data_IF_437415814315
#
_entry.id   IF_437415814315
#
_cell.length_a   1.000
_cell.length_b   1.000
_cell.length_c   1.000
_cell.angle_alpha   90.00
_cell.angle_beta   90.00
_cell.angle_gamma   90.00
#
_symmetry.space_group_name_H-M   'P 1'
#
loop_
_entity.id
_entity.type
_entity.pdbx_description
1 polymer ?
#
# COMPACT_ATOMS: atom_id res chain seq x y z
N UNK A 1 -2.38 16.49 27.89
CA UNK A 1 -2.53 17.33 26.57
C UNK A 1 -2.53 16.50 25.65
N UNK A 2 -3.35 16.49 24.80
CA UNK A 2 -2.77 16.25 23.03
C UNK A 2 -1.56 16.60 22.04
N UNK A 3 -1.12 16.17 21.79
CA UNK A 3 0.05 16.21 20.62
C UNK A 3 -0.37 17.16 19.86
N UNK A 4 0.06 18.34 19.91
CA UNK A 4 -0.19 19.46 18.78
C UNK A 4 -0.37 18.76 17.01
N UNK A 5 -1.18 18.85 16.21
CA UNK A 5 -1.50 18.48 15.28
C UNK A 5 -0.09 18.49 14.41
N UNK A 6 0.84 17.59 13.97
CA UNK A 6 1.79 17.94 12.67
C UNK A 6 1.36 18.67 11.79
N UNK A 7 1.96 19.65 11.13
CA UNK A 7 2.02 19.98 10.29
C UNK A 7 1.88 19.93 9.12
N UNK A 8 1.20 20.71 8.13
CA UNK A 8 0.82 20.31 6.82
C UNK A 8 2.36 19.96 5.73
N UNK A 9 2.53 19.04 5.42
CA UNK A 9 3.48 18.85 4.74
C UNK A 9 3.13 19.07 3.01
N UNK A 10 2.17 19.90 2.49
CA UNK A 10 1.66 19.60 0.73
C UNK A 10 0.29 20.93 1.27
N UNK A 11 0.51 22.00 0.09
CA UNK A 11 0.24 22.91 -0.09
C UNK A 11 -2.05 22.71 -0.05
N UNK A 12 -2.06 21.83 -0.20
CA UNK A 12 -3.26 21.14 -0.63
C UNK A 12 -4.02 20.12 0.39
N UNK A 13 -5.15 19.63 1.12
CA UNK A 13 -5.63 18.46 0.99
C UNK A 13 -5.20 17.33 0.31
N UNK A 14 -4.47 16.42 0.16
CA UNK A 14 -4.38 15.28 -0.38
C UNK A 14 -5.74 14.07 -0.04
N UNK A 15 -6.25 13.38 -1.40
CA UNK A 15 -7.24 12.04 -0.86
C UNK A 15 -6.36 10.73 -1.20
N UNK A 16 -5.81 10.14 -0.07
CA UNK A 16 -4.98 9.46 0.31
C UNK A 16 -5.85 7.57 0.57
N UNK A 17 -5.35 7.05 -0.03
CA UNK A 17 -5.71 5.55 -0.02
C UNK A 17 -4.97 4.73 0.72
N UNK A 18 -5.11 4.20 1.60
CA UNK A 18 -4.06 3.09 2.05
C UNK A 18 -4.83 1.51 1.86
N UNK A 19 -3.89 0.46 1.29
CA UNK A 19 -4.16 -0.58 1.27
C UNK A 19 -3.76 -1.96 2.08
N UNK A 20 -4.34 -2.16 2.99
CA UNK A 20 -3.74 -3.47 4.10
C UNK A 20 -4.79 -4.27 4.67
N UNK A 21 -4.98 -5.89 3.77
CA UNK A 21 -6.13 -6.13 3.91
C UNK A 21 -5.79 -6.96 5.60
N UNK A 22 -4.49 -7.10 5.83
CA UNK A 22 -4.24 -7.90 6.89
C UNK A 22 -4.35 -7.49 8.53
N UNK A 23 -3.70 -6.06 8.33
CA UNK A 23 -3.76 -5.28 9.87
C UNK A 23 -5.00 -5.50 10.63
N UNK A 24 -5.37 -5.29 11.53
CA UNK A 24 -6.46 -5.52 12.30
C UNK A 24 -6.95 -3.72 12.45
N UNK A 25 -8.35 -3.38 11.90
CA UNK A 25 -9.37 -1.79 11.75
C UNK A 25 -8.89 -1.59 13.67
N UNK A 26 -9.94 -0.58 13.29
CA UNK A 26 -10.09 -0.06 14.95
C UNK A 26 -10.96 -0.62 15.87
N UNK A 27 -11.18 -0.70 16.90
CA UNK A 27 -11.86 -1.63 17.48
C UNK A 27 -11.59 -3.26 17.95
N UNK A 28 -11.25 -3.81 16.83
CA UNK A 28 -10.56 -5.12 17.04
C UNK A 28 -9.57 -5.22 18.25
N UNK A 29 -9.30 -4.42 19.09
CA UNK A 29 -8.71 -4.96 20.04
C UNK A 29 -6.95 -5.16 20.11
N UNK A 30 -6.38 -4.56 18.77
CA UNK A 30 -4.87 -4.91 18.37
C UNK A 30 -4.50 -3.71 19.05
N UNK A 31 -3.13 -3.79 19.31
CA UNK A 31 -2.30 -2.62 19.32
C UNK A 31 -1.98 -2.02 18.11
N UNK A 32 -1.29 -1.01 18.30
CA UNK A 32 -1.70 0.12 17.22
C UNK A 32 -0.60 -0.26 15.84
N UNK A 33 -1.19 -0.86 14.73
CA UNK A 33 -0.13 -0.93 13.73
C UNK A 33 0.13 -0.04 12.81
N UNK A 34 1.38 -0.69 12.13
CA UNK A 34 1.66 0.70 11.39
C UNK A 34 0.72 1.26 10.27
N UNK A 35 -0.22 0.52 9.80
CA UNK A 35 -1.66 1.27 9.05
C UNK A 35 -2.06 2.03 9.92
N UNK A 36 -2.51 1.69 10.55
CA UNK A 36 -3.55 2.99 11.88
C UNK A 36 -2.66 3.78 12.34
N UNK A 37 -1.20 3.95 12.63
CA UNK A 37 -0.56 5.06 12.95
C UNK A 37 -0.31 5.72 11.25
N UNK A 38 -0.53 5.23 10.37
CA UNK A 38 -0.11 6.08 9.01
C UNK A 38 -1.41 6.51 8.96
N UNK A 39 -2.37 6.09 9.06
CA UNK A 39 -3.82 6.79 9.11
C UNK A 39 -3.97 7.42 10.20
N UNK A 40 -3.85 7.52 10.74
CA UNK A 40 -4.14 9.11 12.14
C UNK A 40 -3.19 9.70 12.05
N UNK A 41 -2.34 9.90 11.10
CA UNK A 41 -1.15 10.91 11.17
C UNK A 41 -1.46 11.32 9.95
N UNK A 42 -2.01 10.62 8.95
CA UNK A 42 -1.66 11.06 7.53
C UNK A 42 -3.46 12.39 7.74
N UNK A 43 -4.65 11.65 8.63
CA UNK A 43 -5.62 12.35 8.47
C UNK A 43 -5.46 13.70 9.47
N UNK A 44 -4.98 13.67 10.71
CA UNK A 44 -4.12 14.41 11.82
C UNK A 44 -3.62 15.54 10.44
N UNK A 45 -2.62 15.46 9.83
CA UNK A 45 -2.04 16.12 8.60
C UNK A 45 -3.21 16.99 7.80
N UNK A 46 -4.50 17.10 8.14
CA UNK A 46 -5.69 17.57 6.97
C UNK A 46 -6.06 16.91 5.70
N UNK A 47 -5.43 15.52 5.51
CA UNK A 47 -5.74 14.68 4.26
C UNK A 47 -6.97 13.79 4.51
N UNK A 48 -7.73 13.40 3.42
CA UNK A 48 -8.66 12.54 3.23
C UNK A 48 -8.15 11.35 3.06
N UNK A 49 -8.37 10.71 4.19
CA UNK A 49 -7.96 8.82 4.35
C UNK A 49 -8.78 7.97 3.99
N UNK A 50 -8.66 6.68 3.48
CA UNK A 50 -9.09 5.81 2.80
C UNK A 50 -8.57 4.26 3.33
N UNK A 51 -8.74 3.82 4.24
CA UNK A 51 -8.37 2.49 4.16
C UNK A 51 -8.85 1.61 4.29
N UNK A 52 -8.50 0.65 2.81
CA UNK A 52 -9.29 -0.74 2.00
C UNK A 52 -8.58 -1.33 3.34
N UNK A 53 -9.72 -2.50 3.41
CA UNK A 53 -9.22 -3.73 4.30
C UNK A 53 -10.42 -5.03 4.12
N UNK A 54 -9.70 -5.83 4.53
CA UNK A 54 -10.95 -6.94 3.94
C UNK A 54 -11.78 -7.35 4.71
N UNK A 55 -12.94 -7.73 4.71
CA UNK A 55 -13.56 -8.87 5.31
C UNK A 55 -13.15 -9.70 6.00
N UNK A 56 -12.44 -10.76 6.07
CA UNK A 56 -11.96 -11.45 7.08
C UNK A 56 -10.71 -10.29 7.96
N UNK A 57 -10.75 -10.98 8.78
CA UNK A 57 -9.73 -10.84 9.68
C UNK A 57 -8.68 -11.78 10.10
N UNK A 58 -7.37 -11.23 9.55
CA UNK A 58 -6.65 -12.41 9.82
C UNK A 58 -6.09 -12.74 11.18
N UNK A 59 -5.98 -12.20 12.10
CA UNK A 59 -5.40 -12.47 13.10
C UNK A 59 -6.65 -13.42 14.51
N UNK A 60 -7.90 -13.43 13.68
CA UNK A 60 -9.04 -13.31 14.48
C UNK A 60 -9.56 -14.65 13.92
N UNK A 61 -9.07 -15.38 12.79
CA UNK A 61 -9.63 -16.27 11.73
C UNK A 61 -10.77 -15.57 11.27
N UNK A 62 -11.52 -14.73 11.46
CA UNK A 62 -13.39 -14.19 11.83
C UNK A 62 -13.56 -13.71 10.57
N UNK A 63 -15.09 -13.69 10.30
CA UNK A 63 -15.98 -12.32 9.41
C UNK A 63 -15.87 -11.26 10.13
N UNK A 64 -15.00 -9.97 9.81
CA UNK A 64 -15.66 -9.03 10.34
C UNK A 64 -17.08 -8.15 10.19
N UNK A 65 -17.11 -7.97 11.27
CA UNK A 65 -18.85 -7.13 10.88
C UNK A 65 -18.64 -5.92 10.33
N UNK A 66 -19.35 -4.94 9.62
CA UNK A 66 -19.12 -4.24 9.02
C UNK A 66 -18.41 -3.56 9.96
N UNK A 67 -17.28 -2.43 10.01
CA UNK A 67 -16.94 -1.42 11.04
C UNK A 67 -18.13 -0.89 11.78
N UNK A 68 -18.64 -0.81 12.83
CA UNK A 68 -19.13 0.29 13.51
C UNK A 68 -18.68 1.05 12.96
N UNK A 69 -19.79 2.21 12.64
CA UNK A 69 -19.13 3.94 12.24
C UNK A 69 -17.99 3.73 13.45
N UNK A 70 -16.16 4.40 12.43
CA UNK A 70 -15.57 3.98 13.09
C UNK A 70 -15.88 5.11 14.63
N UNK A 71 -14.94 4.82 15.68
CA UNK A 71 -15.30 5.33 17.20
C UNK A 71 -15.09 7.14 16.82
N UNK A 72 -16.20 7.97 17.23
CA UNK A 72 -16.01 9.40 16.36
C UNK A 72 -14.66 9.97 16.49
N UNK A 73 -13.64 9.80 17.38
CA UNK A 73 -12.43 9.93 17.25
C UNK A 73 -11.29 9.40 16.01
N UNK A 74 -11.70 8.54 15.36
CA UNK A 74 -10.96 8.29 13.80
C UNK A 74 -11.40 9.45 12.77
N UNK A 75 -10.61 9.95 12.23
CA UNK A 75 -10.65 11.23 11.02
C UNK A 75 -10.28 10.96 10.18
N UNK A 76 -10.66 8.95 9.73
CA UNK A 76 -10.19 8.47 8.40
C UNK A 76 -11.23 7.70 8.44
N UNK A 77 -11.37 7.43 7.03
CA UNK A 77 -12.26 5.93 6.83
C UNK A 77 -11.84 4.54 6.03
N UNK A 78 -12.75 3.44 6.83
CA UNK A 78 -11.89 2.17 6.49
C UNK A 78 -13.38 1.16 5.65
N UNK A 79 -12.82 1.00 4.61
CA UNK A 79 -13.70 0.25 3.70
C UNK A 79 -13.59 -0.88 3.45
N UNK A 80 -14.06 -2.08 3.64
CA UNK A 80 -14.49 -3.72 3.60
C UNK A 80 -14.52 -4.46 2.25
N UNK A 81 -13.33 -4.82 1.81
CA UNK A 81 -13.12 -5.64 1.10
C UNK A 81 -14.00 -7.33 0.89
N UNK A 82 -14.71 -7.61 -0.15
CA UNK A 82 -15.48 -9.06 0.60
C UNK A 82 -14.54 -9.73 -0.40
N UNK A 83 -14.02 -10.92 0.68
CA UNK A 83 -12.97 -11.83 0.54
C UNK A 83 -14.06 -13.53 1.50
N UNK A 84 -13.10 -14.59 0.71
CA UNK A 84 -13.50 -15.85 1.47
C UNK A 84 -13.02 -15.64 2.54
N UNK A 85 -12.96 -16.81 3.59
CA UNK A 85 -12.44 -16.91 4.72
C UNK A 85 -11.72 -18.42 4.81
N UNK A 86 -10.44 -18.31 5.45
CA UNK A 86 -9.49 -19.32 5.92
C UNK A 86 -9.34 -19.72 7.43
N UNK A 87 -8.93 -20.89 8.19
CA UNK A 87 -8.25 -20.96 9.21
C UNK A 87 -6.97 -20.70 8.93
N UNK A 88 -6.41 -21.62 8.17
CA UNK A 88 -4.86 -21.77 8.34
C UNK A 88 -3.95 -21.35 7.56
N UNK A 89 -2.54 -20.32 8.30
CA UNK A 89 -2.07 -19.68 7.68
C UNK A 89 -0.89 -20.01 6.44
N UNK A 90 -1.08 -21.40 5.90
CA UNK A 90 -0.80 -21.80 4.58
C UNK A 90 -1.80 -22.96 4.23
N UNK A 91 -2.39 -22.07 3.03
CA UNK A 91 -3.66 -22.98 2.88
C UNK A 91 -4.18 -22.33 1.34
N UNK A 92 -4.49 -23.14 0.06
CA UNK A 92 -5.24 -22.66 -0.84
C UNK A 92 -6.48 -22.14 -0.44
N UNK A 93 -7.21 -21.54 0.33
CA UNK A 93 -8.10 -20.68 0.67
C UNK A 93 -7.68 -19.69 1.20
N UNK A 94 -6.26 -19.57 1.80
CA UNK A 94 -5.96 -18.10 2.32
C UNK A 94 -4.72 -17.80 0.41
N UNK A 95 -4.71 -18.43 -0.33
CA UNK A 95 -4.24 -18.04 -1.33
C UNK A 95 -5.70 -17.40 -2.49
N UNK A 96 -6.58 -18.18 -2.61
CA UNK A 96 -7.52 -17.90 -2.92
C UNK A 96 -8.50 -16.41 -2.63
N UNK A 97 -8.58 -16.52 -1.16
CA UNK A 97 -8.72 -15.30 0.02
C UNK A 97 -8.14 -13.73 -0.94
N UNK A 98 -6.67 -14.14 -0.81
CA UNK A 98 -5.98 -13.25 -1.27
C UNK A 98 -6.35 -12.55 -3.08
N UNK A 99 -6.52 -13.49 -4.12
CA UNK A 99 -7.14 -13.21 -5.14
C UNK A 99 -7.85 -13.00 -5.58
N UNK A 100 -9.46 -12.98 -4.37
CA UNK A 100 -10.26 -12.17 -4.26
C UNK A 100 -10.20 -10.90 -3.77
N UNK A 101 -9.31 -10.55 -2.73
CA UNK A 101 -9.13 -9.24 -2.60
C UNK A 101 -8.55 -8.39 -3.64
N UNK A 102 -7.61 -8.86 -4.46
CA UNK A 102 -7.60 -8.04 -5.41
C UNK A 102 -8.56 -7.54 -6.28
N UNK A 103 -9.16 -9.07 -6.77
CA UNK A 103 -10.80 -8.57 -7.83
C UNK A 103 -11.56 -8.29 -7.33
N UNK A 104 -11.83 -8.18 -6.04
CA UNK A 104 -12.98 -7.05 -5.68
C UNK A 104 -12.66 -5.90 -4.92
N UNK A 105 -11.47 -5.68 -4.86
CA UNK A 105 -11.27 -4.13 -4.67
C UNK A 105 -11.05 -3.49 -5.87
N UNK A 106 -10.62 -4.20 -7.13
CA UNK A 106 -10.31 -3.34 -8.38
C UNK A 106 -12.10 -2.95 -8.95
N UNK A 107 -13.04 -4.12 -8.64
CA UNK A 107 -14.24 -3.98 -9.45
C UNK A 107 -14.71 -2.90 -8.66
N UNK A 108 -14.97 -2.55 -6.83
CA UNK A 108 -15.50 -1.66 -5.98
C UNK A 108 -14.67 -0.24 -6.13
N UNK A 109 -13.69 -0.12 -6.57
CA UNK A 109 -13.24 0.79 -6.61
C UNK A 109 -13.60 1.55 -8.44
N UNK A 110 -13.51 0.38 -9.12
CA UNK A 110 -13.95 1.06 -10.39
C UNK A 110 -15.71 1.26 -10.41
N UNK A 111 -16.36 0.62 -9.78
CA UNK A 111 -17.96 1.04 -9.74
C UNK A 111 -17.97 2.28 -8.47
N UNK A 112 -17.12 2.21 -7.73
CA UNK A 112 -17.71 3.51 -6.94
C UNK A 112 -17.04 5.11 -7.53
N UNK A 113 -15.77 4.92 -8.39
CA UNK A 113 -15.48 5.70 -8.78
C UNK A 113 -16.70 6.65 -10.04
N UNK A 114 -17.31 5.30 -10.76
CA UNK A 114 -18.34 5.46 -11.73
C UNK A 114 -19.56 6.37 -11.32
N UNK A 115 -20.04 5.57 -10.40
CA UNK A 115 -20.95 6.15 -9.78
C UNK A 115 -21.06 7.52 -9.07
N UNK A 116 -19.62 8.00 -9.07
CA UNK A 116 -19.31 9.37 -8.27
C UNK A 116 -19.36 9.60 -6.67
N UNK A 117 -19.32 8.10 -6.04
CA UNK A 117 -19.54 7.93 -4.92
C UNK A 117 -17.84 7.99 -4.30
N UNK A 118 -16.86 8.21 -5.23
CA UNK A 118 -15.08 8.42 -4.52
C UNK A 118 -15.01 9.32 -5.79
N UNK A 119 -14.27 9.69 -5.07
CA UNK A 119 -13.19 10.85 -5.99
C UNK A 119 -11.71 9.94 -6.49
N UNK A 120 -11.32 9.98 -7.59
CA UNK A 120 -10.17 9.57 -7.49
C UNK A 120 -8.68 9.92 -6.81
N UNK A 121 -8.38 8.88 -6.09
CA UNK A 121 -6.63 9.15 -4.89
C UNK A 121 -5.72 10.01 -5.69
N UNK A 122 -5.35 10.78 -5.00
CA UNK A 122 -4.22 11.32 -5.40
C UNK A 122 -2.85 10.49 -4.99
N UNK A 123 -3.28 9.52 -3.88
CA UNK A 123 -2.27 8.51 -3.97
C UNK A 123 -2.83 7.30 -3.44
N UNK A 124 -1.64 6.09 -3.94
CA UNK A 124 -2.22 5.09 -3.38
C UNK A 124 -0.97 4.21 -2.00
N UNK A 125 -1.32 4.11 -1.47
CA UNK A 125 -0.33 3.47 -0.18
C UNK A 125 -0.61 2.15 -0.33
N UNK A 126 0.00 0.93 -0.85
CA UNK A 126 -0.35 -0.38 -1.05
C UNK A 126 0.70 -1.29 -0.11
N UNK A 127 0.78 -1.94 0.88
CA UNK A 127 1.15 -2.76 1.52
C UNK A 127 1.53 -4.10 1.36
N UNK A 128 2.35 -4.74 0.73
CA UNK A 128 3.25 -5.77 0.58
C UNK A 128 3.93 -6.65 1.53
N UNK A 129 3.62 -7.65 2.06
CA UNK A 129 2.64 -8.79 1.58
C UNK A 129 1.50 -8.28 1.60
N UNK A 130 -0.24 -8.77 0.69
CA UNK A 130 0.31 -9.67 0.03
C UNK A 130 0.27 -9.05 -1.62
N UNK A 131 0.78 -10.25 -1.83
CA UNK A 131 0.91 -9.65 -3.67
C UNK A 131 -0.71 -9.16 -4.70
N UNK A 132 -1.19 -9.75 -4.48
CA UNK A 132 -2.42 -9.74 -5.61
C UNK A 132 -3.55 -8.61 -4.44
N UNK A 133 -3.07 -7.99 -3.94
CA UNK A 133 -3.57 -6.37 -3.89
C UNK A 133 -2.54 -5.10 -3.67
N UNK A 134 -1.76 -5.30 -3.62
CA UNK A 134 -0.63 -4.59 -4.04
C UNK A 134 -0.13 -4.70 -5.88
N UNK A 135 -0.62 -6.07 -6.80
CA UNK A 135 -0.74 -5.85 -7.97
C UNK A 135 -2.04 -5.41 -8.87
N UNK A 136 -3.52 -5.57 -7.87
CA UNK A 136 -4.38 -4.58 -8.08
C UNK A 136 -4.10 -3.31 -8.25
N UNK A 137 -3.50 -2.69 -6.97
CA UNK A 137 -3.33 -1.29 -6.76
C UNK A 137 -1.97 -0.65 -8.17
N UNK A 138 -1.19 -1.76 -8.39
CA UNK A 138 -0.52 -1.52 -9.63
C UNK A 138 -1.52 -0.96 -10.97
N UNK A 139 -2.27 -1.85 -11.53
CA UNK A 139 -3.47 -1.94 -12.01
C UNK A 139 -4.44 -0.54 -11.62
N UNK A 140 -4.89 -0.38 -10.33
CA UNK A 140 -5.44 1.06 -10.25
C UNK A 140 -4.45 2.32 -10.33
N UNK A 141 -3.74 2.30 -9.94
CA UNK A 141 -3.05 3.54 -10.01
C UNK A 141 -3.03 3.95 -11.94
N UNK A 142 -1.99 2.94 -12.34
CA UNK A 142 -2.29 3.24 -14.24
C UNK A 142 -3.51 3.79 -14.58
N UNK A 143 -4.77 3.17 -14.63
CA UNK A 143 -6.55 3.45 -15.04
C UNK A 143 -6.35 4.68 -14.31
N UNK A 144 -5.87 5.17 -12.95
CA UNK A 144 -6.41 6.36 -12.39
C UNK A 144 -5.60 7.44 -12.63
N UNK A 145 -4.35 7.23 -13.16
CA UNK A 145 -3.06 8.28 -12.99
C UNK A 145 -2.57 8.31 -11.67
N UNK A 146 -2.89 7.69 -10.70
CA UNK A 146 -2.69 8.02 -9.21
C UNK A 146 -0.94 7.46 -9.15
N UNK A 147 -0.89 8.09 -8.04
CA UNK A 147 0.19 7.85 -7.50
C UNK A 147 0.70 7.02 -6.44
N UNK A 148 1.34 6.09 -7.04
CA UNK A 148 1.65 4.37 -6.27
C UNK A 148 2.90 4.19 -5.38
N UNK A 149 2.90 4.45 -4.29
CA UNK A 149 3.21 4.04 -2.75
C UNK A 149 3.58 2.91 -2.87
N UNK A 150 4.86 1.75 -2.58
CA UNK A 150 4.69 0.45 -2.09
C UNK A 150 5.08 0.29 -0.49
N UNK A 151 4.24 -0.25 0.39
CA UNK A 151 4.69 0.02 2.02
C UNK A 151 5.31 -1.65 1.82
N UNK A 152 6.32 -1.64 2.02
CA UNK A 152 7.45 -3.08 2.77
C UNK A 152 7.77 -3.39 4.06
N UNK A 153 6.70 -3.55 4.69
CA UNK A 153 7.06 -3.90 6.39
C UNK A 153 7.86 -5.14 6.32
N UNK A 154 8.11 -5.74 5.47
CA UNK A 154 9.45 -7.24 5.73
C UNK A 154 9.82 -7.92 4.24
N UNK A 155 10.36 -8.26 4.29
CA UNK A 155 11.41 -9.34 3.09
C UNK A 155 10.71 -10.37 2.65
N UNK A 156 9.48 -9.91 1.87
CA UNK A 156 8.48 -11.23 1.59
C UNK A 156 9.08 -11.59 0.08
N UNK A 157 9.04 -12.66 -0.67
CA UNK A 157 8.58 -14.00 0.09
C UNK A 157 9.76 -14.87 0.85
N UNK A 158 11.29 -13.99 1.38
CA UNK A 158 12.70 -14.83 1.97
C UNK A 158 12.11 -15.09 3.44
N UNK A 159 11.67 -14.17 4.21
CA UNK A 159 10.87 -13.98 5.69
C UNK A 159 9.78 -15.40 5.89
N UNK A 160 9.71 -15.53 4.72
CA UNK A 160 8.55 -17.35 4.56
C UNK A 160 8.60 -18.38 4.41
N UNK A 161 9.87 -18.45 3.71
CA UNK A 161 10.54 -19.24 3.16
C UNK A 161 11.17 -20.34 4.48
N UNK A 162 11.63 -19.58 5.54
CA UNK A 162 12.10 -19.82 6.45
C UNK A 162 10.91 -21.42 7.56
N UNK A 163 9.81 -20.43 7.37
CA UNK A 163 8.16 -21.23 7.66
C UNK A 163 7.50 -22.27 7.12
N UNK A 164 8.76 -23.12 5.89
CA UNK A 164 8.03 -23.71 5.31
C UNK A 164 8.19 -24.91 6.00
N UNK A 165 7.72 -25.88 5.83
CA UNK A 165 7.75 -27.77 6.53
C UNK A 165 8.48 -28.25 5.94
N UNK A 166 9.84 -28.26 5.51
CA UNK A 166 10.61 -28.86 4.49
C UNK A 166 11.93 -28.83 5.38
N UNK A 167 13.07 -29.88 4.89
CA UNK A 167 14.14 -30.17 5.64
C UNK A 167 15.05 -29.07 5.08
N UNK A 168 16.24 -28.03 5.37
CA UNK A 168 16.71 -27.47 5.39
C UNK A 168 17.79 -27.35 3.75
N UNK A 169 18.26 -28.91 3.57
CA UNK A 169 18.64 -28.90 2.34
C UNK A 169 17.83 -28.82 1.16
N UNK A 170 16.59 -29.28 1.55
CA UNK A 170 15.74 -29.27 0.47
C UNK A 170 14.99 -27.61 0.53
N UNK A 171 15.12 -26.99 0.80
CA UNK A 171 13.90 -25.78 0.93
C UNK A 171 15.51 -24.25 0.34
N UNK A 172 16.82 -25.13 0.82
CA UNK A 172 18.24 -24.66 -0.02
C UNK A 172 17.91 -25.26 -1.46
N UNK A 173 17.66 -26.30 -1.44
CA UNK A 173 17.68 -26.72 -3.32
C UNK A 173 16.65 -26.27 -3.52
N UNK A 174 14.86 -26.09 -3.71
CA UNK A 174 13.78 -26.30 -3.83
C UNK A 174 13.53 -24.15 -3.92
N UNK A 175 13.96 -23.86 -2.37
CA UNK A 175 13.82 -22.71 -2.33
C UNK A 175 13.76 -21.71 -3.72
N UNK A 176 14.81 -21.68 -4.80
CA UNK A 176 14.80 -20.36 -5.67
C UNK A 176 13.47 -20.52 -6.77
N UNK A 177 13.14 -22.04 -6.59
CA UNK A 177 12.41 -22.03 -7.26
C UNK A 177 11.10 -22.31 -7.24
N UNK A 178 10.62 -22.71 -6.07
CA UNK A 178 9.30 -22.37 -5.27
C UNK A 178 9.06 -20.87 -4.49
N UNK A 179 10.32 -20.02 -4.86
CA UNK A 179 10.03 -18.34 -4.16
C UNK A 179 10.15 -17.71 -5.59
N UNK A 180 11.14 -18.06 -6.82
CA UNK A 180 11.01 -17.62 -7.80
C UNK A 180 10.27 -16.56 -8.60
N UNK A 181 8.78 -17.47 -8.67
CA UNK A 181 7.60 -17.07 -8.82
C UNK A 181 7.18 -15.65 -8.51
N UNK A 182 7.19 -15.66 -7.08
CA UNK A 182 7.01 -14.81 -6.25
C UNK A 182 8.02 -13.71 -6.01
N UNK A 183 9.15 -13.81 -6.16
CA UNK A 183 10.07 -12.69 -6.05
C UNK A 183 9.97 -11.89 -7.17
N UNK A 184 10.10 -12.61 -8.32
CA UNK A 184 9.29 -11.87 -9.76
C UNK A 184 8.47 -11.24 -10.18
N UNK A 185 6.81 -11.59 -9.20
CA UNK A 185 5.93 -11.10 -8.97
C UNK A 185 6.02 -9.69 -8.34
N UNK A 186 7.05 -9.44 -6.95
CA UNK A 186 7.05 -8.82 -6.24
C UNK A 186 8.19 -7.32 -6.90
N UNK A 187 8.76 -7.89 -7.31
CA UNK A 187 10.09 -7.33 -8.12
C UNK A 187 8.71 -6.18 -9.33
N UNK A 188 7.87 -6.92 -10.15
CA UNK A 188 7.26 -6.23 -10.73
C UNK A 188 6.58 -5.11 -10.13
N UNK A 189 5.37 -5.31 -8.83
CA UNK A 189 4.68 -4.63 -8.01
C UNK A 189 5.89 -3.35 -7.80
N UNK A 190 7.38 -3.45 -7.41
CA UNK A 190 8.04 -2.85 -6.68
C UNK A 190 8.56 -1.71 -8.04
N UNK A 191 8.81 -2.10 -9.32
CA UNK A 191 9.58 -1.75 -10.20
C UNK A 191 8.29 -0.77 -10.56
N UNK A 192 7.15 -1.05 -10.74
CA UNK A 192 5.79 -0.12 -10.85
C UNK A 192 5.67 0.87 -10.26
N UNK A 193 6.19 1.05 -8.70
CA UNK A 193 5.89 2.12 -8.02
C UNK A 193 6.76 3.56 -7.72
N UNK A 194 5.96 4.66 -7.83
CA UNK A 194 6.50 5.79 -7.80
C UNK A 194 7.84 5.83 -6.98
N UNK A 195 7.14 5.50 -5.62
CA UNK A 195 7.70 5.45 -4.20
C UNK A 195 7.95 4.26 -3.02
N UNK A 196 8.97 3.97 -2.71
CA UNK A 196 8.73 2.63 -1.68
C UNK A 196 9.26 2.96 0.07
N UNK A 197 8.45 2.18 0.25
CA UNK A 197 8.28 2.88 2.11
C UNK A 197 9.01 1.11 2.68
N UNK A 198 10.24 1.02 3.48
CA UNK A 198 10.29 0.04 3.93
C UNK A 198 10.53 0.09 5.83
N UNK A 199 10.49 -1.05 6.46
CA UNK A 199 10.29 -0.50 7.89
C UNK A 199 12.20 -0.63 8.26
N UNK A 200 12.88 -1.02 7.23
CA UNK A 200 14.60 -1.13 7.68
C UNK A 200 15.27 -0.41 6.52
N UNK A 201 16.31 0.17 6.51
CA UNK A 201 17.59 -0.39 5.93
C UNK A 201 18.02 -1.18 5.26
N UNK A 202 17.80 -2.22 5.88
CA UNK A 202 18.22 -3.87 5.58
C UNK A 202 16.90 -3.89 4.51
N UNK A 203 15.95 -4.01 4.86
CA UNK A 203 14.91 -4.20 3.93
C UNK A 203 14.93 -3.48 2.45
N UNK A 204 14.99 -2.09 2.47
CA UNK A 204 15.15 -1.03 1.53
C UNK A 204 16.74 -1.31 0.33
N UNK A 205 17.61 -2.14 0.70
CA UNK A 205 18.82 -1.82 -0.16
C UNK A 205 18.34 -3.45 -0.74
N UNK A 206 18.12 -4.29 -0.49
CA UNK A 206 17.37 -5.24 -1.58
C UNK A 206 16.36 -4.73 -2.91
N UNK A 207 15.59 -4.10 -2.01
CA UNK A 207 14.68 -3.38 -3.15
C UNK A 207 14.95 -2.47 -4.02
N UNK A 208 16.05 -1.23 -3.63
CA UNK A 208 16.79 -0.63 -4.19
C UNK A 208 17.08 -0.76 -5.71
N UNK A 209 17.48 -1.63 -6.09
CA UNK A 209 18.33 -2.27 -7.40
C UNK A 209 17.26 -2.36 -8.48
N UNK A 210 15.83 -2.71 -7.81
CA UNK A 210 14.56 -2.61 -8.66
C UNK A 210 13.66 -1.51 -8.88
N UNK A 211 13.95 -0.31 -8.01
CA UNK A 211 13.64 0.52 -8.49
C UNK A 211 14.24 1.97 -10.12
N UNK A 212 13.22 2.43 -10.58
CA UNK A 212 13.64 2.71 -11.67
C UNK A 212 14.60 3.90 -11.22
N UNK A 213 15.22 4.68 -12.42
CA UNK A 213 16.06 5.64 -11.71
C UNK A 213 15.15 6.87 -11.39
N UNK A 214 15.68 7.73 -10.77
CA UNK A 214 14.77 9.25 -10.44
C UNK A 214 14.70 9.74 -11.88
N UNK A 215 13.49 10.35 -11.94
CA UNK A 215 13.39 11.56 -12.81
C UNK A 215 13.23 12.50 -11.82
N UNK A 216 14.02 13.77 -12.96
CA UNK A 216 14.03 14.75 -12.23
C UNK A 216 12.61 15.38 -11.79
N UNK A 217 13.34 16.08 -10.19
CA UNK A 217 11.88 16.76 -9.78
C UNK A 217 10.44 17.42 -10.25
N UNK A 218 9.56 17.51 -10.60
CA UNK A 218 8.42 18.33 -11.00
C UNK A 218 8.76 19.83 -10.59
N UNK A 219 8.82 20.79 -11.51
CA UNK A 219 8.71 21.78 -11.49
C UNK A 219 6.98 22.04 -11.07
N UNK A 220 7.01 23.15 -10.02
CA UNK A 220 5.84 23.24 -9.52
C UNK A 220 4.55 23.99 -10.35
N UNK A 221 3.35 23.02 -11.04
CA UNK A 221 2.48 23.47 -12.04
C UNK A 221 1.81 24.85 -11.59
N UNK A 222 2.02 25.21 -10.47
CA UNK A 222 1.82 26.99 -9.86
C UNK A 222 2.78 27.92 -10.62
N UNK A 223 4.04 27.29 -11.09
CA UNK A 223 4.67 28.73 -11.98
C UNK A 223 4.56 28.74 -13.53
N UNK A 224 3.52 28.05 -13.88
CA UNK A 224 3.41 28.36 -15.77
C UNK A 224 2.23 29.48 -16.18
N UNK A 225 2.48 30.44 -16.73
CA UNK A 225 1.52 31.20 -16.92
C UNK A 225 0.24 30.58 -18.12
N UNK A 226 -1.00 30.64 -17.71
CA UNK A 226 -2.11 30.29 -18.36
C UNK A 226 -2.21 30.65 -20.01
N UNK A 227 -1.74 30.04 -20.74
CA UNK A 227 -2.93 29.36 -21.69
C UNK A 227 -1.85 28.29 -22.50
N UNK A 228 -3.14 27.54 -23.23
CA UNK A 228 -2.77 26.65 -24.55
C UNK A 228 -2.87 24.88 -24.14
N UNK A 229 -4.17 24.76 -24.35
CA UNK A 229 -4.44 23.44 -24.61
C UNK A 229 -3.89 23.16 -25.91
N UNK A 230 -3.41 22.00 -26.12
CA UNK A 230 -3.47 20.88 -26.73
C UNK A 230 -3.86 19.37 -26.24
N UNK A 231 -4.47 18.70 -26.64
CA UNK A 231 -4.32 17.13 -26.56
C UNK A 231 -3.46 16.42 -27.82
N UNK A 232 -3.23 15.51 -27.05
CA UNK A 232 -2.13 14.50 -27.83
C UNK A 232 -0.83 13.91 -27.00
N UNK A 233 -0.20 13.87 -25.83
CA UNK A 233 0.60 12.62 -25.97
C UNK A 233 0.85 12.64 -24.33
N UNK A 234 -0.16 11.47 -23.93
CA UNK A 234 0.10 11.12 -22.32
C UNK A 234 1.99 11.44 -22.47
N UNK A 235 2.21 12.41 -21.17
CA UNK A 235 2.98 12.52 -20.32
C UNK A 235 3.94 11.60 -19.96
N UNK A 236 5.09 10.85 -20.19
CA UNK A 236 5.87 9.86 -19.35
C UNK A 236 5.90 10.75 -18.17
N UNK A 237 5.22 10.02 -16.93
CA UNK A 237 5.58 10.86 -15.63
C UNK A 237 7.12 10.64 -15.34
N UNK A 238 8.03 12.27 -15.11
CA UNK A 238 8.77 12.12 -14.04
C UNK A 238 8.64 12.15 -12.78
N UNK A 239 9.02 10.87 -12.16
CA UNK A 239 9.15 10.27 -11.15
C UNK A 239 9.99 11.12 -9.96
N UNK A 240 9.61 11.86 -9.02
CA UNK A 240 10.41 12.11 -7.65
C UNK A 240 10.59 10.96 -6.92
N UNK A 241 11.59 10.58 -6.65
CA UNK A 241 11.79 9.44 -5.20
C UNK A 241 11.97 9.90 -3.84
N UNK A 242 10.67 9.43 -3.50
CA UNK A 242 10.96 9.17 -2.05
C UNK A 242 11.64 7.89 -1.36
N UNK A 243 12.33 7.60 -0.57
CA UNK A 243 12.25 6.40 0.21
C UNK A 243 12.48 6.98 1.74
N UNK A 244 11.48 6.24 2.37
CA UNK A 244 11.01 6.17 4.05
C UNK A 244 11.55 4.97 4.35
N UNK A 245 11.97 5.27 5.68
CA UNK A 245 11.76 4.31 7.38
C UNK A 245 10.82 4.84 7.76
N UNK A 246 9.93 4.08 8.42
CA UNK A 246 9.02 4.20 9.21
C UNK A 246 9.58 3.05 10.27
N UNK A 247 9.96 3.43 11.08
CA UNK A 247 10.30 2.46 12.92
C UNK A 247 9.15 3.55 13.86
N UNK A 248 9.64 3.52 15.15
CA UNK A 248 8.52 4.20 15.72
C UNK A 248 8.63 5.90 16.00
N UNK A 249 9.59 6.28 14.97
CA UNK A 249 9.36 7.70 14.27
C UNK A 249 9.97 7.59 12.88
N UNK A 250 9.14 8.47 12.36
CA UNK A 250 9.32 8.48 10.83
C UNK A 250 10.35 9.69 10.74
N UNK A 251 11.72 8.91 9.66
CA UNK A 251 13.01 9.80 9.20
C UNK A 251 13.12 9.85 7.83
N UNK A 252 13.11 11.51 7.39
CA UNK A 252 12.62 11.22 6.00
C UNK A 252 14.25 11.53 5.65
N UNK A 253 14.49 10.93 4.73
CA UNK A 253 15.27 10.52 3.65
C UNK A 253 15.97 11.66 2.87
N UNK A 254 16.82 12.47 2.69
CA UNK A 254 17.34 13.03 1.41
C UNK A 254 17.92 12.15 0.34
N UNK A 255 16.85 12.19 -1.19
CA UNK A 255 17.42 11.48 -1.97
C UNK A 255 18.93 11.61 -2.32
N UNK A 256 20.03 10.41 -2.05
CA UNK A 256 21.69 10.46 -2.90
C UNK A 256 21.72 11.37 -4.02
N UNK A 257 22.21 12.15 -4.24
CA UNK A 257 22.14 12.96 -5.52
C UNK A 257 22.93 11.75 -6.01
#
# INVERSE_FOLDING_TARGET
>A
MPSPAPEPNSPRPLTIWLVNPFDDIPGEGAGVSRTLSLARVLAARGHEVTWWSSTWSHRRKAARRAPPALSEDEEFAVRLVAVRGYDRDLSLARLASRRDFGRTLERLVTETIASGQLQRPDVIVATLPPLAGAEACVRLARRLDTTLVVDLPELWPETRATLLPLPAALRKLLGPWLLGGMRRRRDAVVAAADAVVAASTAELSVVLPMLPPAAAPRSDPAAAPATATPLASAPVRAVSRHVCVIGAYIQEFATAG
#
